data_IF_277847966566
#
_entry.id   IF_277847966566
#
_cell.length_a   1.000
_cell.length_b   1.000
_cell.length_c   1.000
_cell.angle_alpha   90.00
_cell.angle_beta   90.00
_cell.angle_gamma   90.00
#
_symmetry.space_group_name_H-M   'P 1'
#
loop_
_entity.id
_entity.type
_entity.pdbx_description
1 polymer ?
#
# COMPACT_ATOMS: atom_id res chain seq x y z
N UNK A 1 -15.83 3.73 -8.11
CA UNK A 1 -14.42 3.47 -8.43
C UNK A 1 -14.78 1.40 -8.33
N UNK A 2 -14.62 0.63 -8.85
CA UNK A 2 -14.62 -0.72 -8.41
C UNK A 2 -13.09 -1.20 -7.86
N UNK A 3 -13.25 -2.20 -7.15
CA UNK A 3 -11.79 -2.27 -6.47
C UNK A 3 -11.18 -3.14 -7.54
N UNK A 4 -11.29 -3.74 -8.74
CA UNK A 4 -10.59 -3.81 -9.77
C UNK A 4 -9.91 -2.46 -10.34
N UNK A 5 -11.03 -1.64 -10.29
CA UNK A 5 -10.37 -0.27 -11.43
C UNK A 5 -9.12 0.15 -10.43
N UNK A 6 -9.65 0.10 -8.52
CA UNK A 6 -8.93 0.45 -7.92
C UNK A 6 -6.98 -0.20 -8.05
N UNK A 7 -7.19 -1.55 -8.01
CA UNK A 7 -6.23 -2.26 -8.02
C UNK A 7 -5.33 -2.02 -8.94
N UNK A 8 -6.11 -1.93 -10.35
CA UNK A 8 -5.25 -1.50 -12.04
C UNK A 8 -5.11 -0.13 -11.58
N UNK A 9 -5.29 0.88 -11.13
CA UNK A 9 -4.83 2.03 -10.92
C UNK A 9 -3.72 2.01 -9.87
N UNK A 10 -3.45 1.45 -9.05
CA UNK A 10 -2.66 1.30 -7.85
C UNK A 10 -1.31 0.59 -8.89
N UNK A 11 -1.55 -0.34 -9.71
CA UNK A 11 -0.31 -1.03 -10.02
C UNK A 11 -0.41 -0.03 -11.10
N UNK A 12 -0.99 0.01 -11.77
CA UNK A 12 -0.13 1.31 -13.65
C UNK A 12 0.85 2.04 -12.21
N UNK A 13 0.50 2.52 -11.28
CA UNK A 13 0.93 3.94 -10.70
C UNK A 13 2.40 3.12 -10.12
N UNK A 14 1.86 2.21 -9.65
CA UNK A 14 3.29 1.42 -8.81
C UNK A 14 4.23 0.97 -10.02
N UNK A 15 3.96 0.44 -11.32
CA UNK A 15 4.80 0.04 -12.60
C UNK A 15 5.62 1.28 -12.99
N UNK A 16 4.67 2.38 -13.02
CA UNK A 16 5.11 3.49 -13.86
C UNK A 16 6.65 4.13 -12.61
N UNK A 17 6.23 4.29 -11.96
CA UNK A 17 6.99 4.40 -10.64
C UNK A 17 8.51 3.35 -10.76
N UNK A 18 7.96 2.64 -10.25
CA UNK A 18 9.54 1.41 -9.41
C UNK A 18 9.54 -0.22 -10.55
N UNK A 19 8.75 0.09 -11.77
CA UNK A 19 9.05 -0.79 -12.86
C UNK A 19 8.21 -2.11 -12.75
N UNK A 20 8.01 -3.21 -13.16
CA UNK A 20 6.84 -4.06 -13.18
C UNK A 20 8.24 -5.11 -12.33
N UNK A 21 9.58 -5.20 -12.59
CA UNK A 21 10.34 -5.84 -11.55
C UNK A 21 10.74 -5.19 -10.92
N UNK A 22 10.50 -3.96 -10.44
CA UNK A 22 10.84 -3.24 -9.16
C UNK A 22 10.36 -3.64 -8.25
N UNK A 23 11.85 -3.85 -6.98
CA UNK A 23 11.62 -4.32 -5.43
C UNK A 23 11.06 -3.37 -4.81
N UNK A 24 9.81 -3.87 -4.15
CA UNK A 24 8.61 -3.05 -2.71
C UNK A 24 9.44 -2.53 -2.02
N UNK A 25 10.34 -2.71 -1.49
CA UNK A 25 10.98 -3.01 -0.21
C UNK A 25 11.39 -1.69 -0.08
N UNK A 26 10.75 -1.59 0.78
CA UNK A 26 11.45 0.30 1.42
C UNK A 26 10.73 1.47 0.66
N UNK A 27 9.76 1.05 -0.43
CA UNK A 27 9.03 1.78 -1.34
C UNK A 27 7.67 2.52 -1.02
N UNK A 28 7.32 1.46 0.09
CA UNK A 28 5.50 1.64 0.73
C UNK A 28 5.21 3.18 0.56
N UNK A 29 6.25 4.03 1.46
CA UNK A 29 5.76 5.90 1.43
C UNK A 29 6.33 6.61 -0.06
N UNK A 30 7.13 6.30 -0.82
CA UNK A 30 7.06 6.75 -2.39
C UNK A 30 6.51 6.22 -3.34
N UNK A 31 5.39 5.31 -2.65
CA UNK A 31 4.55 4.75 -3.82
C UNK A 31 2.48 5.17 -3.32
N UNK A 32 2.57 4.77 -1.92
CA UNK A 32 1.72 5.15 -1.02
C UNK A 32 1.09 6.65 -1.09
N UNK A 33 2.23 7.73 -1.01
CA UNK A 33 1.94 9.20 -0.71
C UNK A 33 1.66 9.89 -1.85
N UNK A 34 2.29 9.67 -3.37
CA UNK A 34 1.41 10.16 -4.73
C UNK A 34 0.10 9.33 -4.63
N UNK A 35 0.46 7.84 -4.47
CA UNK A 35 -0.96 7.37 -5.07
C UNK A 35 -2.28 7.94 -4.86
N UNK A 36 -2.33 8.07 -3.16
CA UNK A 36 -3.06 9.19 -2.35
C UNK A 36 -3.71 10.36 -2.79
N UNK A 37 -2.28 11.02 -3.10
CA UNK A 37 -2.95 12.46 -3.62
C UNK A 37 -3.44 12.24 -4.95
N UNK A 38 -3.31 11.25 -5.80
CA UNK A 38 -3.94 11.55 -7.12
C UNK A 38 -5.08 10.32 -6.87
N UNK A 39 -5.95 9.39 -6.11
CA UNK A 39 -7.08 8.93 -5.76
C UNK A 39 -7.96 9.86 -5.46
N UNK A 40 -7.32 10.88 -4.47
CA UNK A 40 -7.92 11.71 -4.12
C UNK A 40 -8.30 13.14 -5.04
N UNK A 41 -7.45 12.92 -6.24
CA UNK A 41 -8.00 14.21 -7.10
C UNK A 41 -8.91 13.17 -7.92
N UNK A 42 -8.73 12.34 -7.86
CA UNK A 42 -10.13 11.60 -8.92
C UNK A 42 -11.10 11.22 -8.24
N UNK A 43 -11.63 11.88 -7.22
CA UNK A 43 -12.64 11.93 -6.08
C UNK A 43 -12.52 10.58 -5.29
N UNK A 44 -11.86 9.81 -4.99
CA UNK A 44 -11.91 8.70 -4.04
C UNK A 44 -11.66 8.99 -3.12
N UNK A 45 -12.20 9.22 -2.14
CA UNK A 45 -11.33 9.74 -0.85
C UNK A 45 -11.08 8.29 -0.07
N UNK A 46 -9.59 9.07 0.27
CA UNK A 46 -8.55 8.10 0.82
C UNK A 46 -7.91 8.83 2.18
N UNK A 47 -7.41 8.25 3.01
CA UNK A 47 -6.24 8.65 3.70
C UNK A 47 -5.00 7.72 3.65
N UNK A 48 -4.30 8.09 3.46
CA UNK A 48 -2.44 8.40 3.68
C UNK A 48 -2.48 7.50 5.50
N UNK A 49 -1.84 6.20 5.59
CA UNK A 49 -1.86 5.54 7.14
C UNK A 49 -0.14 4.99 6.98
N UNK A 50 0.16 5.56 8.13
CA UNK A 50 1.56 4.96 8.75
C UNK A 50 1.31 3.79 10.12
N UNK A 51 1.75 2.70 9.91
CA UNK A 51 2.38 1.63 10.41
C UNK A 51 3.44 1.78 11.45
N UNK A 52 3.25 1.47 12.50
CA UNK A 52 4.50 1.21 13.14
C UNK A 52 5.05 -0.45 13.74
N UNK A 53 6.07 -0.40 12.96
CA UNK A 53 6.36 -2.41 12.88
C UNK A 53 7.89 -2.13 14.51
N UNK A 54 8.50 -1.40 15.13
CA UNK A 54 9.52 -1.31 15.82
C UNK A 54 9.39 -2.24 17.19
N UNK A 55 8.17 -2.77 17.08
CA UNK A 55 7.79 -4.03 18.48
C UNK A 55 7.76 -5.46 17.82
N UNK A 56 8.24 -5.16 16.05
CA UNK A 56 8.25 -6.87 15.85
C UNK A 56 9.64 -7.51 15.21
N UNK A 57 10.17 -7.94 16.21
CA UNK A 57 11.28 -8.91 16.21
C UNK A 57 11.57 -9.20 14.59
N UNK A 58 12.58 -9.04 13.79
CA UNK A 58 12.51 -9.74 12.86
C UNK A 58 12.65 -9.53 11.72
N UNK A 59 11.13 -7.90 12.03
CA UNK A 59 11.34 -7.27 10.25
C UNK A 59 11.94 -6.50 10.16
N UNK A 60 12.40 -6.52 8.71
CA UNK A 60 13.33 -5.52 8.54
C UNK A 60 12.88 -4.08 8.29
N UNK A 61 11.47 -3.99 8.61
CA UNK A 61 10.95 -2.91 8.41
C UNK A 61 10.44 -1.94 9.65
N UNK A 62 10.87 -1.09 10.07
CA UNK A 62 10.32 -0.19 11.29
C UNK A 62 8.88 0.33 11.11
N UNK A 63 8.30 0.61 9.82
CA UNK A 63 7.52 1.74 9.12
C UNK A 63 6.69 1.17 8.12
N UNK A 64 5.83 1.29 8.36
CA UNK A 64 4.97 1.27 6.41
C UNK A 64 4.16 2.46 6.41
N UNK A 65 3.34 2.12 5.09
CA UNK A 65 3.32 2.91 4.80
C UNK A 65 1.69 2.36 3.68
N UNK A 66 0.64 2.78 4.18
CA UNK A 66 -0.66 2.44 3.28
C UNK A 66 -1.78 3.43 3.22
N UNK A 67 -2.61 2.88 2.26
CA UNK A 67 -4.05 4.10 1.56
C UNK A 67 -4.90 3.43 2.67
N UNK A 68 -5.84 3.49 3.85
CA UNK A 68 -7.21 3.47 3.62
C UNK A 68 -8.50 3.91 3.29
N UNK A 69 -8.94 3.01 2.24
CA UNK A 69 -10.06 3.04 1.78
C UNK A 69 -11.74 3.93 2.59
N UNK A 70 -12.62 4.30 2.51
CA UNK A 70 -13.62 4.80 3.61
C UNK A 70 -14.62 3.62 3.72
N UNK A 71 -14.37 2.78 3.64
CA UNK A 71 -15.44 1.13 4.16
C UNK A 71 -14.17 0.76 5.38
N UNK A 72 -13.22 1.30 5.61
CA UNK A 72 -11.62 0.88 6.32
C UNK A 72 -11.22 -0.22 5.92
N UNK A 73 -11.21 -0.46 4.59
CA UNK A 73 -10.57 -1.54 3.67
C UNK A 73 -9.05 -0.76 3.72
N UNK A 74 -8.18 -1.78 3.40
CA UNK A 74 -6.90 -1.57 3.04
C UNK A 74 -6.68 -1.79 1.30
N UNK A 75 -5.86 -0.69 0.83
CA UNK A 75 -5.25 -0.11 -0.63
C UNK A 75 -3.76 -0.35 -0.03
N UNK A 76 -2.99 -1.36 -0.77
CA UNK A 76 -1.33 -1.58 -0.54
C UNK A 76 -0.57 -1.54 -1.24
N UNK A 77 -0.36 -0.69 -2.13
CA UNK A 77 0.81 -0.96 -4.15
C UNK A 77 1.97 -1.96 -3.31
N UNK A 78 2.42 -2.03 -2.01
CA UNK A 78 4.14 -2.32 -1.45
C UNK A 78 3.82 -3.89 -0.81
N UNK A 79 2.57 -4.39 -0.57
CA UNK A 79 1.89 -5.51 0.38
C UNK A 79 2.91 -6.80 -0.17
N UNK A 80 3.52 -7.42 -1.21
CA UNK A 80 4.31 -7.94 -1.67
C UNK A 80 5.70 -7.76 -0.84
N UNK A 81 6.36 -6.90 -0.20
CA UNK A 81 7.26 -6.73 0.27
C UNK A 81 7.14 -7.37 1.67
N UNK A 82 6.32 -7.61 2.18
CA UNK A 82 5.65 -9.04 2.85
C UNK A 82 5.54 -10.42 2.92
N UNK A 83 5.25 -10.65 1.73
CA UNK A 83 5.12 -12.07 1.02
C UNK A 83 5.87 -12.09 0.34
N UNK A 84 6.50 -13.20 0.29
CA UNK A 84 7.41 -14.01 -0.46
C UNK A 84 7.02 -14.73 -1.62
N UNK A 85 5.51 -15.04 -1.81
CA UNK A 85 4.77 -15.91 -2.47
C UNK A 85 4.14 -15.36 -3.80
N UNK A 86 4.90 -15.20 -5.08
CA UNK A 86 4.26 -14.55 -5.91
C UNK A 86 3.83 -13.04 -5.90
N UNK A 87 4.01 -12.56 -7.30
CA UNK A 87 3.87 -10.85 -7.07
C UNK A 87 2.45 -10.91 -6.65
N UNK A 88 1.68 -10.61 -5.64
CA UNK A 88 0.64 -9.69 -5.52
C UNK A 88 0.47 -8.28 -5.61
N UNK A 89 0.04 -7.99 -7.18
CA UNK A 89 0.19 -6.57 -7.17
C UNK A 89 0.24 -5.53 -6.53
N UNK A 90 -0.90 -5.80 -5.94
CA UNK A 90 -1.97 -4.87 -5.01
C UNK A 90 -2.38 -5.27 -4.10
N UNK A 91 -2.56 -4.96 -2.45
CA UNK A 91 -3.39 -5.73 -2.03
C UNK A 91 -4.58 -5.25 -1.37
N UNK A 92 -5.80 -5.34 -1.77
CA UNK A 92 -7.14 -4.94 -1.56
C UNK A 92 -7.76 -5.46 -0.36
N UNK A 93 -7.92 -5.34 0.65
CA UNK A 93 -8.84 -6.15 2.03
C UNK A 93 -9.19 -5.46 3.09
N UNK A 94 -9.35 -6.64 4.52
CA UNK A 94 -9.44 -5.69 5.54
C UNK A 94 -7.71 -5.64 6.08
N UNK A 95 -7.60 -4.96 7.03
CA UNK A 95 -6.47 -4.34 7.94
C UNK A 95 -5.92 -6.08 8.23
N UNK A 96 -4.26 -6.17 8.01
CA UNK A 96 -4.20 -7.00 8.56
C UNK A 96 -3.13 -6.88 9.58
N UNK A 97 -1.76 -7.48 9.88
CA UNK A 97 -1.00 -7.49 11.19
C UNK A 97 0.23 -6.61 10.75
N UNK A 98 -0.22 -6.12 9.53
CA UNK A 98 1.44 -4.94 8.82
C UNK A 98 0.75 -3.62 8.35
N UNK A 99 -1.04 -3.62 8.78
CA UNK A 99 -1.74 -2.30 8.45
C UNK A 99 -2.15 -1.73 10.30
N UNK A 100 -1.21 -2.04 10.89
CA UNK A 100 -1.72 -1.34 12.38
C UNK A 100 -1.71 -0.01 12.66
N UNK A 101 -2.96 0.54 12.79
CA UNK A 101 -2.74 2.61 12.62
C UNK A 101 -1.67 2.90 14.08
N UNK A 102 -0.73 3.82 13.93
CA UNK A 102 -0.37 4.45 14.79
C UNK A 102 -0.84 4.98 15.52
N UNK A 103 -1.50 4.60 17.28
CA UNK A 103 -2.15 5.31 17.81
C UNK A 103 -1.55 6.12 18.50
#
# INVERSE_FOLDING_TARGET
MTDDELRQIAWDFRVGLIGEAGSPEGMCFAVSTPLAGLLNFYGVPVELVESDHSDHPGSGYLEHWWIKLPDGRVLDPTFDQFCSEEPVPVYIGLPTEFHRERT
#
